data_IF_888982917684
#
_entry.id   IF_888982917684
#
_cell.length_a   1.000
_cell.length_b   1.000
_cell.length_c   1.000
_cell.angle_alpha   90.00
_cell.angle_beta   90.00
_cell.angle_gamma   90.00
#
_symmetry.space_group_name_H-M   'P 1'
#
loop_
_entity.id
_entity.type
_entity.pdbx_description
1 polymer ?
#
# COMPACT_ATOMS: atom_id res chain seq x y z
N UNK A 1 -40.40 -11.94 -19.83
CA UNK A 1 -40.76 -12.64 -18.13
C UNK A 1 -40.14 -12.00 -16.87
N UNK A 2 -41.24 -10.93 -16.18
CA UNK A 2 -41.34 -10.34 -15.41
C UNK A 2 -41.45 -11.20 -14.24
N UNK A 3 -40.67 -11.33 -13.35
CA UNK A 3 -40.97 -12.20 -11.94
C UNK A 3 -40.85 -10.28 -10.60
N UNK A 4 -42.23 -10.25 -9.98
CA UNK A 4 -42.52 -9.26 -9.59
C UNK A 4 -42.56 -10.20 -8.45
N UNK A 5 -41.10 -9.56 -6.98
CA UNK A 5 -41.99 -10.24 -6.01
C UNK A 5 -41.93 -8.99 -5.04
N UNK A 6 -42.83 -8.62 -4.41
CA UNK A 6 -43.11 -7.93 -3.71
C UNK A 6 -42.35 -7.65 -2.33
N UNK A 7 -42.29 -6.06 -2.00
CA UNK A 7 -41.94 -5.86 -0.66
C UNK A 7 -43.04 -4.42 -0.87
N UNK A 8 -44.27 -4.44 -0.36
CA UNK A 8 -44.89 -3.72 0.05
C UNK A 8 -44.66 -3.05 1.72
N UNK A 9 -43.84 -2.22 1.96
CA UNK A 9 -43.33 -1.66 3.18
C UNK A 9 -43.95 -0.45 2.76
N UNK A 10 -45.02 0.19 3.20
CA UNK A 10 -45.94 1.09 3.48
C UNK A 10 -44.97 1.73 4.62
N UNK A 11 -43.95 3.25 4.10
CA UNK A 11 -43.43 4.16 4.76
C UNK A 11 -44.05 5.35 4.02
N UNK A 12 -45.28 5.25 4.27
CA UNK A 12 -45.70 7.07 3.83
C UNK A 12 -44.74 7.90 5.12
N UNK A 13 -44.76 8.86 4.64
CA UNK A 13 -43.91 9.97 5.55
C UNK A 13 -43.70 11.06 4.82
N UNK A 14 -44.89 11.82 4.79
CA UNK A 14 -45.28 13.29 4.64
C UNK A 14 -44.25 14.21 5.05
N UNK A 15 -43.54 15.34 4.62
CA UNK A 15 -42.74 16.19 4.81
C UNK A 15 -43.25 17.24 6.18
N UNK A 16 -43.22 17.40 7.28
CA UNK A 16 -43.01 18.57 8.26
C UNK A 16 -41.66 18.84 8.63
N UNK A 17 -41.47 19.91 8.73
CA UNK A 17 -40.76 20.74 8.93
C UNK A 17 -39.33 20.16 9.46
N UNK A 18 -38.56 20.84 8.99
CA UNK A 18 -36.52 20.63 9.41
C UNK A 18 -35.58 19.55 9.17
N UNK A 19 -35.16 19.00 8.08
CA UNK A 19 -34.42 18.15 8.18
C UNK A 19 -34.26 17.68 7.00
N UNK A 20 -33.60 18.26 6.17
CA UNK A 20 -32.88 16.77 5.00
C UNK A 20 -32.51 15.70 5.92
N UNK A 21 -33.48 14.81 5.00
CA UNK A 21 -32.80 13.37 5.36
C UNK A 21 -32.12 13.27 4.15
N UNK A 22 -31.11 13.06 3.67
CA UNK A 22 -29.60 12.49 2.29
C UNK A 22 -30.27 11.26 3.20
N UNK A 23 -30.77 9.81 2.58
CA UNK A 23 -30.74 9.10 2.65
C UNK A 23 -29.02 8.51 1.75
N UNK A 24 -28.20 8.55 2.63
CA UNK A 24 -26.71 8.09 2.15
C UNK A 24 -26.63 6.37 1.48
N UNK A 25 -26.82 6.22 0.10
CA UNK A 25 -26.58 5.31 -0.50
C UNK A 25 -25.01 5.22 -0.28
N UNK A 26 -25.05 3.73 0.73
CA UNK A 26 -23.74 3.14 0.77
C UNK A 26 -23.87 2.61 -0.60
N UNK A 27 -22.85 2.68 -0.87
CA UNK A 27 -22.26 2.19 -2.36
C UNK A 27 -21.49 0.84 -1.74
N UNK A 28 -22.03 -0.55 -1.42
CA UNK A 28 -21.55 -1.30 -0.98
C UNK A 28 -20.86 -1.89 -2.07
N UNK A 29 -19.95 -1.97 -2.42
CA UNK A 29 -18.91 -2.23 -3.64
C UNK A 29 -18.54 -3.42 -3.03
N UNK A 30 -18.77 -4.79 -3.35
CA UNK A 30 -18.58 -6.10 -3.22
C UNK A 30 -17.03 -6.06 -3.35
N UNK A 31 -16.03 -5.88 -3.17
CA UNK A 31 -14.63 -6.38 -2.30
C UNK A 31 -14.38 -7.53 -3.20
N UNK A 32 -14.58 -7.47 -4.62
CA UNK A 32 -13.95 -8.74 -5.44
C UNK A 32 -12.52 -8.56 -4.26
N UNK A 33 -12.09 -10.06 -3.88
CA UNK A 33 -10.89 -10.70 -3.31
C UNK A 33 -9.85 -9.43 -3.49
N UNK A 34 -9.21 -8.40 -3.16
CA UNK A 34 -7.81 -7.98 -2.87
C UNK A 34 -7.23 -8.91 -2.99
N UNK A 35 -6.70 -9.32 -3.76
CA UNK A 35 -5.11 -9.96 -3.65
C UNK A 35 -4.22 -9.36 -2.78
N UNK A 36 -3.93 -9.04 -1.52
CA UNK A 36 -2.83 -8.55 -0.98
C UNK A 36 -1.54 -9.21 -2.30
N UNK A 37 -0.94 -8.65 -2.52
CA UNK A 37 0.30 -8.90 -3.00
C UNK A 37 1.58 -8.59 -2.28
N UNK A 38 1.64 -9.52 -1.24
CA UNK A 38 2.45 -9.98 -0.40
C UNK A 38 3.92 -9.63 -1.21
N UNK A 39 4.95 -9.18 -1.52
CA UNK A 39 5.65 -8.43 -2.33
C UNK A 39 6.56 -8.00 -0.95
N UNK A 40 6.78 -7.47 -0.01
CA UNK A 40 7.47 -7.39 1.25
C UNK A 40 8.93 -8.31 1.25
N UNK A 41 8.75 -9.05 0.67
CA UNK A 41 9.75 -10.68 0.52
C UNK A 41 10.88 -10.07 -0.55
N UNK A 42 10.79 -9.19 -1.39
CA UNK A 42 11.45 -8.37 -2.36
C UNK A 42 11.78 -6.99 -2.58
N UNK A 43 10.85 -6.08 -0.73
CA UNK A 43 11.46 -4.93 -0.65
C UNK A 43 12.44 -4.69 0.27
N UNK A 44 13.63 -4.63 -0.10
CA UNK A 44 15.14 -5.03 0.39
C UNK A 44 15.12 -3.46 1.31
N UNK A 45 14.94 -2.11 0.65
CA UNK A 45 14.68 -0.66 0.91
C UNK A 45 13.90 -0.07 1.96
N UNK A 46 12.41 -1.20 1.75
CA UNK A 46 11.52 -0.92 2.63
C UNK A 46 10.60 0.70 2.41
N UNK A 47 11.11 0.49 1.27
CA UNK A 47 10.34 2.30 0.55
C UNK A 47 8.63 1.70 -0.27
N UNK A 48 8.71 0.33 0.06
CA UNK A 48 7.26 0.25 -0.33
C UNK A 48 6.75 -0.31 -1.77
N UNK A 49 8.04 -0.16 -2.30
CA UNK A 49 7.58 -0.21 -3.92
C UNK A 49 9.37 -1.30 -4.30
N UNK A 50 8.84 -2.21 -4.95
CA UNK A 50 10.03 -3.34 -5.54
C UNK A 50 10.15 -2.84 -6.49
N UNK A 51 11.37 -2.07 -6.47
CA UNK A 51 12.08 -1.01 -7.65
C UNK A 51 13.51 -1.39 -7.95
N UNK A 52 13.96 -0.60 -8.69
CA UNK A 52 15.10 -0.09 -9.33
C UNK A 52 16.14 -0.63 -8.54
N UNK A 53 16.22 -0.08 -6.94
CA UNK A 53 17.13 -0.32 -5.61
C UNK A 53 17.15 -1.64 -5.86
N UNK A 54 16.25 -2.30 -5.08
CA UNK A 54 15.65 -3.80 -4.56
C UNK A 54 16.84 -4.90 -6.04
N UNK A 55 16.04 -4.16 -7.10
CA UNK A 55 16.95 -5.33 -8.13
C UNK A 55 18.47 -4.90 -8.30
N UNK A 56 19.14 -3.81 -8.17
CA UNK A 56 20.40 -3.52 -7.70
C UNK A 56 21.06 -4.48 -6.98
N UNK A 57 20.13 -4.53 -5.69
CA UNK A 57 20.89 -5.17 -4.42
C UNK A 57 20.73 -6.55 -4.86
N UNK A 58 19.62 -7.11 -5.30
CA UNK A 58 19.42 -8.78 -5.88
C UNK A 58 20.47 -8.99 -6.19
N UNK A 59 21.20 -7.97 -7.83
CA UNK A 59 21.90 -8.58 -8.95
C UNK A 59 23.11 -9.10 -8.13
N UNK A 60 23.38 -7.97 -6.53
CA UNK A 60 24.85 -8.18 -5.80
C UNK A 60 25.23 -9.59 -5.51
N UNK A 61 23.92 -10.24 -4.96
CA UNK A 61 23.91 -11.64 -4.77
C UNK A 61 23.47 -12.83 -6.15
N UNK A 62 23.31 -12.34 -6.98
CA UNK A 62 22.69 -13.08 -7.74
C UNK A 62 24.06 -14.28 -8.42
N UNK A 63 24.00 -15.37 -8.35
CA UNK A 63 24.25 -16.52 -9.23
C UNK A 63 25.97 -16.52 -7.83
N UNK A 64 25.62 -16.74 -7.02
CA UNK A 64 26.41 -16.62 -5.54
C UNK A 64 25.81 -17.65 -4.70
N UNK A 65 26.27 -18.66 -4.19
CA UNK A 65 25.85 -19.43 -2.70
C UNK A 65 25.62 -18.89 -1.91
N UNK A 66 24.17 -19.15 -1.12
CA UNK A 66 23.87 -18.64 0.01
C UNK A 66 25.31 -18.09 0.92
N UNK A 67 24.94 -16.50 1.73
CA UNK A 67 25.85 -16.43 2.73
C UNK A 67 24.60 -15.23 3.72
N UNK A 68 25.41 -14.98 4.96
CA UNK A 68 24.46 -14.36 5.54
C UNK A 68 24.08 -12.80 4.96
N UNK A 69 24.85 -12.45 3.94
CA UNK A 69 24.60 -11.02 3.73
C UNK A 69 23.95 -11.12 2.41
N UNK A 70 23.14 -12.28 1.59
CA UNK A 70 22.22 -12.84 0.85
C UNK A 70 21.54 -13.63 0.98
N UNK A 71 21.04 -13.77 2.44
CA UNK A 71 20.04 -14.83 2.76
C UNK A 71 18.58 -13.76 1.96
N UNK A 72 18.68 -12.68 2.51
CA UNK A 72 17.30 -11.92 1.56
C UNK A 72 16.51 -12.81 0.56
N UNK A 73 18.04 -12.70 -0.68
CA UNK A 73 17.78 -12.82 -1.61
C UNK A 73 17.12 -14.66 -2.28
N UNK A 74 17.49 -15.53 -1.16
CA UNK A 74 17.68 -17.14 -1.38
C UNK A 74 15.71 -17.39 -0.99
N UNK A 75 14.83 -16.97 -2.63
CA UNK A 75 13.15 -17.04 -2.18
C UNK A 75 12.85 -18.40 -1.85
N UNK A 76 13.93 -19.41 -2.51
CA UNK A 76 13.45 -20.69 -2.62
C UNK A 76 14.30 -21.61 -1.06
N UNK A 77 15.02 -20.72 -0.65
CA UNK A 77 15.80 -21.54 0.44
C UNK A 77 16.71 -22.36 -0.16
N UNK A 78 16.79 -22.67 -0.90
CA UNK A 78 17.72 -24.06 -1.59
C UNK A 78 19.42 -23.78 -1.46
N UNK A 79 19.30 -22.57 -0.91
CA UNK A 79 21.48 -22.74 -0.19
C UNK A 79 21.74 -21.46 -1.51
N UNK A 80 21.51 -20.90 -2.76
CA UNK A 80 22.20 -20.51 -3.49
C UNK A 80 20.88 -19.22 -4.30
N UNK A 81 21.26 -18.43 -4.55
CA UNK A 81 20.58 -17.07 -5.26
C UNK A 81 20.88 -17.26 -6.47
N UNK A 82 19.22 -17.50 -7.50
CA UNK A 82 19.96 -18.13 -8.58
C UNK A 82 18.68 -17.90 -9.67
N UNK A 83 18.32 -18.70 -10.32
CA UNK A 83 17.55 -18.07 -12.06
C UNK A 83 16.07 -18.18 -11.10
N UNK A 84 15.75 -19.45 -10.35
CA UNK A 84 14.98 -19.68 -9.74
C UNK A 84 14.11 -18.42 -8.50
N UNK A 85 15.11 -17.61 -7.78
CA UNK A 85 15.48 -16.32 -7.30
C UNK A 85 14.83 -15.35 -7.92
N UNK A 86 15.69 -15.26 -9.18
CA UNK A 86 15.07 -14.42 -10.19
C UNK A 86 13.81 -14.88 -10.53
N UNK A 87 13.05 -15.66 -11.20
CA UNK A 87 12.00 -16.10 -11.15
C UNK A 87 10.88 -15.59 -10.21
N UNK A 88 10.85 -15.45 -9.16
CA UNK A 88 10.49 -15.07 -7.79
C UNK A 88 10.28 -13.63 -8.03
N UNK A 89 11.61 -13.08 -8.22
CA UNK A 89 11.17 -11.43 -7.77
C UNK A 89 10.62 -10.92 -8.82
N UNK A 90 10.43 -10.95 -10.06
CA UNK A 90 10.23 -10.55 -11.16
C UNK A 90 8.62 -10.71 -11.13
N UNK A 91 7.98 -11.65 -10.44
CA UNK A 91 6.86 -11.77 -10.16
C UNK A 91 6.23 -10.56 -9.28
N UNK A 92 7.03 -9.67 -8.80
CA UNK A 92 7.32 -9.21 -7.31
C UNK A 92 6.94 -7.55 -7.63
N UNK A 93 8.36 -7.59 -9.08
CA UNK A 93 9.25 -6.34 -9.91
C UNK A 93 7.85 -4.96 -10.09
N UNK A 94 8.05 -4.16 -9.85
CA UNK A 94 6.73 -3.12 -10.55
C UNK A 94 5.81 -3.17 -9.49
N UNK A 95 5.60 -4.25 -8.03
CA UNK A 95 4.94 -3.72 -7.18
C UNK A 95 4.70 -3.23 -6.51
N UNK A 96 3.67 -2.09 -5.95
CA UNK A 96 3.70 -1.61 -4.55
C UNK A 96 3.21 -2.67 -3.52
N UNK A 97 4.21 -2.47 -2.41
CA UNK A 97 3.93 -3.59 -1.34
C UNK A 97 2.59 -2.89 -0.43
N UNK A 98 1.90 -3.05 0.42
CA UNK A 98 1.49 -2.72 1.10
C UNK A 98 2.37 -2.51 2.54
N UNK A 99 3.31 -1.44 3.00
CA UNK A 99 3.75 -1.54 4.08
C UNK A 99 2.84 -1.28 5.32
N UNK A 100 2.61 -1.52 6.34
CA UNK A 100 2.39 -1.38 7.19
C UNK A 100 2.96 -0.02 7.52
N UNK A 101 2.62 0.89 7.12
CA UNK A 101 3.21 2.27 7.62
C UNK A 101 2.41 2.87 9.34
N UNK A 102 2.91 2.83 10.18
CA UNK A 102 2.13 3.51 11.06
C UNK A 102 2.34 5.02 11.04
N UNK A 103 1.17 5.04 10.18
CA UNK A 103 0.71 6.65 9.97
C UNK A 103 0.79 7.71 11.71
N UNK A 104 1.19 7.03 12.63
CA UNK A 104 0.41 7.70 14.12
C UNK A 104 1.79 8.59 14.36
N UNK A 105 3.11 8.64 14.11
CA UNK A 105 4.12 9.43 14.88
C UNK A 105 4.07 10.22 13.33
N UNK A 106 5.53 11.18 13.76
CA UNK A 106 5.74 12.30 12.75
C UNK A 106 7.55 12.23 11.92
N UNK A 107 8.41 11.16 13.28
CA UNK A 107 9.45 10.25 13.20
C UNK A 107 9.12 9.59 12.01
N UNK A 108 8.81 9.20 11.16
CA UNK A 108 8.47 7.97 9.69
C UNK A 108 9.24 7.17 9.65
N UNK A 109 10.46 7.14 9.70
CA UNK A 109 11.84 6.49 9.73
C UNK A 109 12.39 5.77 11.36
N UNK A 110 12.13 6.44 11.79
CA UNK A 110 11.91 5.56 13.46
C UNK A 110 13.92 6.11 13.56
N UNK A 111 14.37 7.45 13.37
CA UNK A 111 15.80 7.35 13.70
C UNK A 111 15.62 8.33 14.92
N UNK A 112 14.81 8.84 15.44
CA UNK A 112 14.08 9.31 16.59
C UNK A 112 14.49 11.01 16.31
N UNK A 113 14.72 11.28 15.33
CA UNK A 113 15.23 13.27 14.97
C UNK A 113 13.69 13.09 13.62
N UNK A 114 13.25 14.33 13.63
CA UNK A 114 12.10 14.26 12.65
C UNK A 114 13.04 15.53 12.14
N UNK A 115 13.05 14.80 10.97
CA UNK A 115 13.67 16.14 9.87
C UNK A 115 13.24 16.04 8.00
N UNK A 116 13.83 16.34 7.44
CA UNK A 116 13.79 16.39 6.08
C UNK A 116 13.38 15.19 5.22
N UNK A 117 13.79 13.92 5.94
CA UNK A 117 13.87 12.30 5.53
C UNK A 117 12.42 11.74 5.70
N UNK A 118 11.57 12.53 6.91
CA UNK A 118 10.33 11.97 7.13
C UNK A 118 9.49 12.62 6.16
N UNK A 119 9.98 13.84 5.34
CA UNK A 119 8.87 14.25 4.50
C UNK A 119 8.57 13.07 3.61
N UNK A 120 9.71 12.23 3.04
CA UNK A 120 9.11 11.44 2.21
C UNK A 120 8.29 10.10 2.53
N UNK A 121 8.21 9.81 3.25
CA UNK A 121 7.59 9.00 3.89
C UNK A 121 6.20 9.49 4.70
N UNK A 122 5.89 10.83 5.02
CA UNK A 122 4.81 11.50 5.05
C UNK A 122 4.18 11.34 3.89
N UNK A 123 4.41 11.83 2.90
CA UNK A 123 3.32 12.04 1.41
C UNK A 123 3.18 10.43 1.03
N UNK A 124 3.44 9.38 1.71
CA UNK A 124 2.95 8.05 1.48
C UNK A 124 1.91 7.75 2.21
N UNK A 125 2.01 8.69 3.84
CA UNK A 125 0.48 8.42 4.77
C UNK A 125 -0.75 9.43 4.16
N UNK A 126 -0.34 10.68 3.25
CA UNK A 126 -0.79 11.64 3.24
C UNK A 126 -1.03 11.86 2.14
N UNK A 127 -1.59 11.12 0.94
CA UNK A 127 -1.17 10.98 -0.14
C UNK A 127 -2.26 12.27 -0.92
N UNK A 128 -3.28 12.58 -0.19
CA UNK A 128 -4.05 13.76 -0.67
C UNK A 128 -3.90 15.35 -0.05
N UNK A 129 -2.78 15.43 0.58
CA UNK A 129 -1.63 16.55 1.13
C UNK A 129 -1.58 17.22 -0.16
N UNK A 130 -2.03 18.32 -0.31
CA UNK A 130 -1.94 19.15 -1.61
C UNK A 130 -0.84 19.69 -1.44
N UNK A 131 0.37 19.63 -2.33
CA UNK A 131 1.55 20.35 -2.62
C UNK A 131 2.32 21.54 -1.12
N UNK A 132 3.09 21.51 -0.85
CA UNK A 132 3.56 22.73 0.15
C UNK A 132 3.86 23.56 -1.02
N UNK A 133 3.22 25.09 -0.66
CA UNK A 133 3.42 26.01 -1.04
C UNK A 133 4.10 26.73 -0.46
N UNK A 134 5.71 27.35 -0.79
CA UNK A 134 6.67 27.60 0.04
C UNK A 134 6.16 29.07 0.35
N UNK A 135 5.65 29.70 -0.41
CA UNK A 135 5.07 31.11 -0.24
C UNK A 135 3.43 31.11 0.20
N UNK A 136 2.69 29.86 1.01
CA UNK A 136 1.58 30.36 1.96
C UNK A 136 2.08 31.32 3.42
N UNK A 137 1.30 32.39 2.55
CA UNK A 137 1.46 33.72 4.05
C UNK A 137 0.44 33.05 5.06
N UNK A 138 1.03 33.11 6.53
CA UNK A 138 0.10 32.97 7.60
C UNK A 138 -0.59 34.33 8.05
N UNK A 139 -1.89 33.98 7.72
CA UNK A 139 -2.79 35.41 8.58
C UNK A 139 -3.22 35.35 10.02
#
# INVERSE_FOLDING_TARGET
MKKSIGVLCFVFLLVFSLGIVIAEEESNATIESVKIIECSEADYDGDGDVGFEDLFKFRECYNINYTENCSFWDFNNDGYVGAADLSSFRTWYEKTCPVEIECSEADYDGDGDVDATDILKYNQCNPDSESYDPNATID
#
